data_IF_465984529176
#
_entry.id   IF_465984529176
#
_cell.length_a   1.000
_cell.length_b   1.000
_cell.length_c   1.000
_cell.angle_alpha   90.00
_cell.angle_beta   90.00
_cell.angle_gamma   90.00
#
_symmetry.space_group_name_H-M   'P 1'
#
loop_
_entity.id
_entity.type
_entity.pdbx_description
1 polymer ?
#
# COMPACT_ATOMS: atom_id res chain seq x y z
N UNK A 1 2.29 3.31 24.72
CA UNK A 1 4.22 3.20 24.89
C UNK A 1 4.71 1.92 24.09
N UNK A 2 3.60 0.66 23.89
CA UNK A 2 3.93 -0.11 23.41
C UNK A 2 4.10 -0.29 21.72
N UNK A 3 3.38 0.40 20.98
CA UNK A 3 2.75 0.40 20.03
C UNK A 3 3.96 0.37 18.75
N UNK A 4 5.37 0.95 19.55
CA UNK A 4 6.19 0.88 18.27
C UNK A 4 6.74 -0.63 18.41
N UNK A 5 7.00 -1.00 19.51
CA UNK A 5 7.35 -2.50 19.69
C UNK A 5 6.73 -3.39 18.72
N UNK A 6 5.06 -3.17 19.43
CA UNK A 6 4.00 -4.25 18.75
C UNK A 6 3.87 -4.13 17.12
N UNK A 7 3.71 -3.01 17.16
CA UNK A 7 3.78 -3.17 15.20
C UNK A 7 5.30 -3.34 14.42
N UNK A 8 6.27 -3.23 15.44
CA UNK A 8 7.50 -3.79 14.86
C UNK A 8 7.98 -5.37 14.58
N UNK A 9 7.01 -5.90 15.80
CA UNK A 9 7.23 -7.52 15.60
C UNK A 9 5.62 -7.63 14.70
N UNK A 10 4.97 -7.27 14.52
CA UNK A 10 3.95 -7.76 13.89
C UNK A 10 4.54 -7.51 12.30
N UNK A 11 4.92 -6.47 11.88
CA UNK A 11 5.47 -6.14 10.41
C UNK A 11 6.90 -7.26 10.49
N UNK A 12 7.80 -7.51 11.43
CA UNK A 12 8.78 -8.51 11.24
C UNK A 12 8.53 -9.72 10.79
N UNK A 13 7.52 -10.61 11.72
CA UNK A 13 6.84 -12.03 11.73
C UNK A 13 6.58 -11.98 10.55
N UNK A 14 5.41 -11.00 9.81
CA UNK A 14 4.51 -11.57 8.90
C UNK A 14 4.85 -11.12 7.50
N UNK A 15 6.12 -10.26 7.53
CA UNK A 15 6.63 -10.02 6.08
C UNK A 15 7.50 -10.83 6.30
N UNK A 16 8.45 -11.65 6.44
CA UNK A 16 9.60 -12.27 6.97
C UNK A 16 9.26 -13.46 6.58
N UNK A 17 8.40 -14.23 7.17
CA UNK A 17 7.60 -15.68 6.96
C UNK A 17 7.02 -15.68 5.85
N UNK A 18 6.63 -15.06 5.15
CA UNK A 18 5.50 -14.97 3.91
C UNK A 18 6.90 -14.32 2.99
N UNK A 19 7.67 -13.86 3.15
CA UNK A 19 8.98 -13.93 2.34
C UNK A 19 9.69 -14.85 1.51
N UNK A 20 10.75 -14.86 0.81
CA UNK A 20 11.32 -15.58 -0.26
C UNK A 20 12.81 -15.66 1.00
N UNK A 21 13.07 -14.94 1.92
CA UNK A 21 13.99 -15.51 3.02
C UNK A 21 13.43 -16.56 3.70
N UNK A 22 12.32 -16.87 4.06
CA UNK A 22 11.92 -18.26 4.52
C UNK A 22 11.18 -19.07 3.89
N UNK A 23 10.25 -19.07 2.72
CA UNK A 23 9.59 -19.90 2.24
C UNK A 23 10.48 -20.10 0.90
N UNK A 24 10.06 -21.70 0.42
CA UNK A 24 10.57 -22.39 -0.70
C UNK A 24 10.26 -21.33 -2.09
N UNK A 25 10.28 -21.68 -3.43
CA UNK A 25 9.65 -20.94 -3.78
C UNK A 25 8.78 -21.95 -4.50
N UNK A 26 8.57 -23.22 -4.35
CA UNK A 26 7.49 -23.56 -4.50
C UNK A 26 6.02 -23.01 -4.08
N UNK A 27 6.09 -22.98 -2.34
CA UNK A 27 5.26 -22.40 -1.38
C UNK A 27 4.79 -21.08 -2.11
N UNK A 28 6.03 -20.56 -2.07
CA UNK A 28 5.59 -18.84 -2.36
C UNK A 28 4.74 -18.82 -3.91
N UNK A 29 5.09 -19.45 -4.53
CA UNK A 29 4.09 -19.86 -5.30
C UNK A 29 2.50 -20.16 -5.20
N UNK A 30 2.94 -21.10 -4.58
CA UNK A 30 1.46 -21.19 -4.37
C UNK A 30 0.66 -20.54 -3.77
N UNK A 31 1.15 -19.44 -2.83
CA UNK A 31 0.80 -18.33 -2.30
C UNK A 31 0.25 -17.23 -3.00
N UNK A 32 1.27 -16.67 -3.93
CA UNK A 32 0.49 -16.19 -4.95
C UNK A 32 -0.31 -16.40 -5.79
N UNK A 33 -0.57 -17.75 -6.43
CA UNK A 33 -1.63 -18.60 -6.57
C UNK A 33 -3.08 -18.31 -6.24
N UNK A 34 -3.02 -18.39 -4.77
CA UNK A 34 -4.03 -18.20 -3.15
C UNK A 34 -4.53 -16.47 -3.46
N UNK A 35 -3.89 -15.85 -3.50
CA UNK A 35 -4.05 -14.45 -3.29
C UNK A 35 -4.53 -13.82 -4.39
N UNK A 36 -3.85 -14.11 -5.56
CA UNK A 36 -4.34 -13.37 -6.64
C UNK A 36 -5.61 -13.38 -7.14
N UNK A 37 -6.25 -14.16 -6.01
CA UNK A 37 -7.93 -13.76 -6.71
C UNK A 37 -8.55 -12.44 -5.78
N UNK A 38 -7.52 -11.91 -4.89
CA UNK A 38 -7.92 -10.91 -4.38
C UNK A 38 -7.91 -9.41 -4.99
N UNK A 39 -7.91 -9.59 -6.83
CA UNK A 39 -7.66 -8.46 -8.07
C UNK A 39 -8.73 -7.36 -7.42
N UNK A 40 -10.02 -7.48 -7.55
CA UNK A 40 -10.69 -6.24 -7.48
C UNK A 40 -10.35 -5.18 -5.89
N UNK A 41 -9.40 -5.47 -4.94
CA UNK A 41 -9.11 -4.95 -3.90
C UNK A 41 -7.72 -4.10 -4.69
N UNK A 42 -6.55 -5.13 -4.78
CA UNK A 42 -5.64 -4.24 -5.99
C UNK A 42 -6.27 -3.23 -6.56
N UNK A 43 -7.02 -3.60 -7.67
CA UNK A 43 -6.94 -2.45 -8.64
C UNK A 43 -7.29 -1.24 -7.86
N UNK A 44 -8.40 -1.34 -6.72
CA UNK A 44 -9.06 -0.40 -6.40
C UNK A 44 -7.74 0.32 -5.29
N UNK A 45 -6.98 -0.20 -4.85
CA UNK A 45 -5.79 0.85 -4.64
C UNK A 45 -4.52 0.93 -5.85
N UNK A 46 -4.63 0.50 -6.44
CA UNK A 46 -3.95 0.65 -8.08
C UNK A 46 -4.26 2.24 -8.51
N UNK A 47 -5.94 2.06 -8.31
CA UNK A 47 -6.53 3.45 -8.94
C UNK A 47 -6.69 4.68 -7.83
N UNK A 48 -6.96 4.11 -6.44
CA UNK A 48 -6.88 5.76 -5.61
C UNK A 48 -5.75 6.00 -4.89
N UNK A 49 -4.21 5.25 -4.93
CA UNK A 49 -3.61 5.19 -4.19
C UNK A 49 -2.06 5.99 -5.58
N UNK A 50 -2.62 5.05 -6.33
CA UNK A 50 -1.49 5.37 -7.44
C UNK A 50 -1.80 6.02 -8.81
N UNK A 51 -3.20 6.26 -8.93
CA UNK A 51 -3.29 7.03 -9.73
C UNK A 51 -4.34 8.29 -9.82
N UNK A 52 -5.09 7.80 -8.82
CA UNK A 52 -6.55 9.01 -9.10
C UNK A 52 -5.61 10.76 -8.50
N UNK A 53 -5.07 10.86 -7.50
CA UNK A 53 -4.52 11.63 -6.97
C UNK A 53 -3.61 12.80 -8.04
N UNK A 54 -3.00 12.09 -9.14
CA UNK A 54 -2.15 12.52 -10.44
C UNK A 54 -3.08 12.84 -11.40
N UNK A 55 -4.23 12.87 -11.58
CA UNK A 55 -4.93 13.32 -12.45
C UNK A 55 -6.24 13.80 -12.03
N UNK A 56 -7.30 13.94 -13.45
CA UNK A 56 -8.59 14.55 -12.92
C UNK A 56 -8.91 13.48 -12.50
N UNK A 57 -9.84 13.30 -11.54
CA UNK A 57 -10.77 12.25 -11.24
C UNK A 57 -12.11 12.79 -10.31
N UNK A 58 -13.05 11.95 -10.79
CA UNK A 58 -14.31 12.56 -9.76
C UNK A 58 -14.60 12.03 -8.25
N UNK A 59 -13.32 10.83 -7.56
CA UNK A 59 -13.01 10.71 -6.37
C UNK A 59 -12.68 11.61 -5.68
N UNK A 60 -11.44 12.77 -6.49
CA UNK A 60 -10.81 13.48 -5.92
C UNK A 60 -11.55 14.75 -4.80
N UNK A 61 -10.87 14.79 -4.04
CA UNK A 61 -11.50 15.61 -2.91
C UNK A 61 -10.31 16.47 -2.54
N UNK A 62 -10.58 17.51 -2.02
CA UNK A 62 -9.64 18.77 -0.87
C UNK A 62 -10.45 19.47 -0.44
N UNK A 63 -9.63 20.36 0.41
CA UNK A 63 -10.61 21.36 1.36
C UNK A 63 -10.38 22.33 0.27
N UNK A 64 -11.41 23.17 -0.65
CA UNK A 64 -11.38 24.23 -1.82
C UNK A 64 -11.91 25.20 -1.24
N UNK A 65 -11.05 26.34 -1.48
CA UNK A 65 -10.41 26.86 -2.38
C UNK A 65 -8.73 26.32 -1.48
N UNK A 66 -8.44 26.67 -0.58
CA UNK A 66 -7.21 26.59 -0.20
C UNK A 66 -6.31 25.34 -0.47
N UNK A 67 -6.84 24.65 -1.14
CA UNK A 67 -5.87 23.16 -1.84
C UNK A 67 -6.03 23.36 -2.84
N UNK A 68 -6.60 23.96 -3.79
CA UNK A 68 -7.02 24.20 -5.24
C UNK A 68 -5.43 23.56 -6.20
N UNK A 69 -5.08 24.78 -6.12
CA UNK A 69 -3.02 25.15 -6.41
C UNK A 69 -2.46 24.32 -6.12
N UNK A 70 -2.75 23.56 -4.82
CA UNK A 70 -1.55 22.40 -4.16
C UNK A 70 -2.19 21.23 -5.17
N UNK A 71 -3.80 20.97 -5.09
CA UNK A 71 -3.66 19.32 -5.84
C UNK A 71 -3.78 19.84 -7.38
N UNK A 72 -3.30 20.94 -8.01
CA UNK A 72 -3.04 21.26 -9.50
C UNK A 72 -1.30 20.52 -9.68
N UNK A 73 -0.67 21.43 -8.62
CA UNK A 73 0.40 21.66 -8.50
C UNK A 73 0.87 19.37 -8.88
N UNK A 74 0.07 19.03 -7.96
CA UNK A 74 0.34 17.48 -7.80
C UNK A 74 0.11 16.63 -9.14
N UNK A 75 -1.17 17.09 -9.83
CA UNK A 75 -1.37 16.55 -10.71
C UNK A 75 -0.30 17.01 -12.02
N UNK A 76 0.28 17.81 -12.04
CA UNK A 76 0.91 18.69 -13.24
C UNK A 76 2.59 18.53 -13.05
N UNK A 77 2.77 17.95 -12.05
CA UNK A 77 4.49 17.44 -11.91
C UNK A 77 4.75 16.05 -12.29
N UNK A 78 5.42 15.95 -13.42
CA UNK A 78 5.84 15.00 -14.20
C UNK A 78 7.13 14.27 -13.28
N UNK A 79 7.71 14.81 -12.54
CA UNK A 79 8.74 13.87 -11.85
C UNK A 79 8.01 13.26 -10.72
N UNK A 80 7.29 13.79 -9.97
CA UNK A 80 6.32 12.68 -8.93
C UNK A 80 5.42 12.01 -9.80
N UNK A 81 4.71 11.99 -10.85
CA UNK A 81 4.41 11.11 -11.62
C UNK A 81 4.99 9.97 -12.40
N UNK A 82 6.09 10.02 -12.31
CA UNK A 82 7.66 9.16 -13.08
C UNK A 82 7.88 8.20 -11.90
N UNK A 83 8.37 8.76 -10.60
CA UNK A 83 8.81 7.87 -9.32
C UNK A 83 7.12 7.19 -8.93
N UNK A 84 5.63 7.94 -8.85
CA UNK A 84 5.00 7.31 -8.40
C UNK A 84 4.30 6.07 -9.47
N UNK A 85 4.69 6.25 -10.62
CA UNK A 85 4.89 5.23 -12.16
C UNK A 85 5.47 3.87 -11.91
N UNK A 86 7.01 4.24 -10.96
CA UNK A 86 7.39 2.96 -10.67
C UNK A 86 7.20 2.22 -9.46
N UNK A 87 6.60 3.21 -8.43
CA UNK A 87 5.90 2.49 -7.36
C UNK A 87 4.62 1.54 -7.67
N UNK A 88 4.33 2.32 -9.02
CA UNK A 88 2.99 1.23 -9.33
C UNK A 88 3.33 0.03 -9.58
N UNK A 89 4.09 -0.10 -10.91
CA UNK A 89 4.57 -0.74 -11.16
C UNK A 89 5.23 -2.32 -10.49
N UNK A 90 5.96 -1.62 -8.99
CA UNK A 90 6.65 -2.37 -7.99
C UNK A 90 5.13 -2.83 -7.52
N UNK A 91 4.07 -2.11 -7.37
CA UNK A 91 2.67 -2.64 -6.54
C UNK A 91 2.18 -3.74 -7.62
N UNK A 92 2.50 -4.00 -8.52
CA UNK A 92 1.55 -4.47 -9.46
C UNK A 92 2.45 -6.26 -9.74
N UNK A 93 3.60 -6.24 -9.61
CA UNK A 93 4.60 -6.99 -10.22
C UNK A 93 5.49 -7.52 -9.27
N UNK A 94 5.69 -6.99 -8.10
CA UNK A 94 6.43 -7.52 -7.43
C UNK A 94 5.38 -8.26 -5.89
N UNK A 95 6.27 -9.35 -6.32
CA UNK A 95 5.47 -10.62 -5.46
C UNK A 95 6.67 -10.67 -4.02
N UNK A 96 6.63 -9.73 -2.85
CA UNK A 96 7.96 -9.92 -2.56
C UNK A 96 7.54 -10.53 -1.38
N UNK A 97 6.15 -10.33 -0.07
CA UNK A 97 5.24 -11.16 0.51
C UNK A 97 4.05 -10.86 0.80
N UNK A 98 3.37 -11.57 1.69
CA UNK A 98 1.97 -11.59 2.01
C UNK A 98 1.72 -10.41 2.80
N UNK A 99 1.65 -8.72 2.23
CA UNK A 99 1.66 -7.52 2.87
C UNK A 99 0.33 -7.39 3.70
N UNK A 100 -0.33 -7.25 4.47
CA UNK A 100 -1.84 -6.47 4.59
C UNK A 100 -2.27 -5.94 4.03
N UNK A 101 -1.99 -5.02 2.84
CA UNK A 101 -2.52 -4.71 1.88
C UNK A 101 -3.34 -2.94 2.63
N UNK A 102 -3.49 -2.47 3.51
CA UNK A 102 -4.41 -1.38 4.38
C UNK A 102 -3.64 -1.11 5.25
N UNK A 103 -2.44 -1.39 6.08
CA UNK A 103 -1.78 -0.80 7.19
C UNK A 103 -1.83 0.52 7.32
N UNK A 104 -2.75 1.24 7.79
CA UNK A 104 -2.60 2.34 8.23
C UNK A 104 -3.50 2.59 9.64
N UNK A 105 -3.63 3.49 10.30
CA UNK A 105 -3.22 3.67 12.07
C UNK A 105 -5.10 3.24 12.41
N UNK A 106 -5.73 3.25 11.22
CA UNK A 106 -7.29 3.12 11.29
C UNK A 106 -7.51 1.82 11.69
N UNK A 107 -6.48 1.12 10.77
CA UNK A 107 -6.76 -0.58 10.90
C UNK A 107 -6.05 -1.51 12.13
N UNK A 108 -5.23 -0.40 13.72
CA UNK A 108 -4.94 -0.92 14.45
C UNK A 108 -5.80 -0.58 15.26
N UNK A 109 -5.95 -1.22 16.37
CA UNK A 109 -6.69 -1.37 17.44
C UNK A 109 -5.59 -1.31 19.02
N UNK A 110 -5.77 -0.04 19.77
CA UNK A 110 -4.88 -0.50 20.70
C UNK A 110 -5.75 0.02 21.91
N UNK A 111 -4.81 -0.09 23.30
CA UNK A 111 -4.74 -0.06 24.63
C UNK A 111 -3.74 1.20 24.44
N UNK A 112 -3.68 0.69 26.08
CA UNK A 112 -2.26 1.47 27.00
C UNK A 112 -1.52 0.31 26.94
N UNK A 113 -1.63 -0.88 26.87
CA UNK A 113 -1.09 -2.14 26.90
C UNK A 113 -0.62 -3.21 26.54
N UNK A 114 -1.61 -3.23 25.07
CA UNK A 114 -2.04 -4.06 24.10
C UNK A 114 -1.97 -3.03 22.42
N UNK A 115 -1.94 -4.21 21.35
CA UNK A 115 -2.17 -3.78 19.96
C UNK A 115 -2.56 -4.97 19.45
#
# INVERSE_FOLDING_TARGET
PLLAEHISDYMAKTLFHTSLLYLSTTEHKAEIARFCSNVEMCRLTEQVIFSDPYMLAPNNHWTSPYLDEDAKAVREDNQLKMEVAELKSKFCEKTQALIHGDLHTGSVMVTSSST
#
